data_IF_492770060257
#
_entry.id   IF_492770060257
#
_cell.length_a   1.000
_cell.length_b   1.000
_cell.length_c   1.000
_cell.angle_alpha   90.00
_cell.angle_beta   90.00
_cell.angle_gamma   90.00
#
_symmetry.space_group_name_H-M   'P 1'
#
loop_
_entity.id
_entity.type
_entity.pdbx_description
1 polymer ?
#
# COMPACT_ATOMS: atom_id res chain seq x y z
N UNK A 1 -15.78 2.13 -62.24
CA UNK A 1 -15.94 1.47 -61.26
C UNK A 1 -14.79 1.66 -60.30
N UNK A 2 -14.12 2.59 -59.32
CA UNK A 2 -13.71 2.26 -58.03
C UNK A 2 -13.74 3.19 -57.23
N UNK A 3 -14.01 2.49 -56.30
CA UNK A 3 -14.55 2.51 -54.89
C UNK A 3 -14.27 1.28 -53.75
N UNK A 4 -12.43 1.23 -53.51
CA UNK A 4 -12.30 0.34 -52.67
C UNK A 4 -11.32 0.24 -51.94
N UNK A 5 -10.38 1.50 -51.82
CA UNK A 5 -9.38 1.75 -50.97
C UNK A 5 -9.24 2.68 -50.01
N UNK A 6 -10.44 3.23 -50.05
CA UNK A 6 -10.25 3.93 -48.76
C UNK A 6 -10.72 3.44 -47.22
N UNK A 7 -10.96 2.14 -47.48
CA UNK A 7 -12.61 1.33 -46.09
C UNK A 7 -11.18 0.68 -45.38
N UNK A 8 -10.22 0.55 -45.73
CA UNK A 8 -8.92 -0.33 -45.29
C UNK A 8 -7.84 0.44 -44.68
N UNK A 9 -7.62 1.83 -44.64
CA UNK A 9 -7.03 2.91 -44.27
C UNK A 9 -7.47 3.18 -42.61
N UNK A 10 -9.31 3.38 -42.77
CA UNK A 10 -9.87 3.87 -41.63
C UNK A 10 -10.05 2.67 -40.35
N UNK A 11 -9.43 0.97 -41.01
CA UNK A 11 -9.94 -0.03 -40.16
C UNK A 11 -8.61 -0.46 -39.16
N UNK A 12 -7.24 0.15 -39.94
CA UNK A 12 -6.03 -0.33 -39.41
C UNK A 12 -5.86 1.00 -38.29
N UNK A 13 -6.34 2.50 -39.15
CA UNK A 13 -5.79 3.18 -37.88
C UNK A 13 -6.97 3.44 -36.43
N UNK A 14 -8.08 2.89 -36.67
CA UNK A 14 -8.89 2.68 -35.39
C UNK A 14 -8.41 1.72 -34.66
N UNK A 15 -7.87 0.64 -34.74
CA UNK A 15 -7.04 -0.68 -34.33
C UNK A 15 -6.15 -0.45 -33.60
N UNK A 16 -5.31 0.66 -34.26
CA UNK A 16 -3.95 1.37 -33.18
C UNK A 16 -3.78 2.44 -32.25
N UNK A 17 -5.27 2.98 -32.61
CA UNK A 17 -5.66 3.83 -31.42
C UNK A 17 -6.14 3.75 -30.32
N UNK A 18 -7.02 2.32 -30.23
CA UNK A 18 -7.45 1.69 -29.24
C UNK A 18 -6.48 0.47 -28.42
N UNK A 19 -5.06 0.12 -28.76
CA UNK A 19 -4.29 -0.32 -27.97
C UNK A 19 -3.51 0.42 -27.51
N UNK A 20 -3.84 1.97 -28.21
CA UNK A 20 -2.72 2.87 -27.16
C UNK A 20 -3.31 3.49 -25.76
N UNK A 21 -4.64 3.34 -25.61
CA UNK A 21 -5.25 3.52 -24.84
C UNK A 21 -4.85 2.41 -23.54
N UNK A 22 -5.05 1.28 -23.75
CA UNK A 22 -4.81 0.37 -23.25
C UNK A 22 -3.32 -0.21 -22.15
N UNK A 23 -2.50 -0.04 -23.62
CA UNK A 23 -1.02 0.01 -22.79
C UNK A 23 -0.51 0.80 -21.62
N UNK A 24 -1.32 2.73 -22.10
CA UNK A 24 -1.50 3.31 -20.83
C UNK A 24 -1.54 3.13 -19.64
N UNK A 25 -3.09 2.35 -19.41
CA UNK A 25 -3.80 1.99 -18.33
C UNK A 25 -2.86 0.86 -17.56
N UNK A 26 -2.44 0.24 -18.22
CA UNK A 26 -1.41 -1.30 -17.85
C UNK A 26 -0.10 -0.67 -17.50
N UNK A 27 0.49 0.64 -18.05
CA UNK A 27 1.83 1.25 -17.36
C UNK A 27 1.55 1.96 -15.68
N UNK A 28 0.30 2.33 -15.68
CA UNK A 28 -0.05 3.16 -15.02
C UNK A 28 -0.46 2.70 -13.48
N UNK A 29 -0.87 1.34 -13.64
CA UNK A 29 -1.05 0.15 -12.89
C UNK A 29 0.47 -0.51 -11.94
N UNK A 30 1.16 -0.66 -13.00
CA UNK A 30 2.29 -1.27 -12.98
C UNK A 30 3.17 0.36 -11.85
N UNK A 31 2.95 1.06 -11.88
CA UNK A 31 3.81 2.02 -11.49
C UNK A 31 3.25 2.81 -10.42
N UNK A 32 1.82 2.47 -9.98
CA UNK A 32 1.18 2.05 -8.83
C UNK A 32 1.97 1.04 -8.24
N UNK A 33 1.76 -0.41 -8.57
CA UNK A 33 2.40 -1.30 -8.03
C UNK A 33 3.79 -1.29 -8.09
N UNK A 34 4.53 -0.57 -8.15
CA UNK A 34 5.78 -0.50 -8.00
C UNK A 34 6.07 0.75 -6.24
N UNK A 35 5.19 1.83 -6.69
CA UNK A 35 5.12 2.70 -5.54
C UNK A 35 5.22 2.29 -4.39
N UNK A 36 3.79 1.09 -4.02
CA UNK A 36 3.51 0.50 -3.01
C UNK A 36 4.52 -0.81 -3.13
N UNK A 37 5.06 -1.35 -3.71
CA UNK A 37 6.43 -1.95 -3.36
C UNK A 37 7.22 -1.23 -2.64
N UNK A 38 7.61 -0.23 -3.22
CA UNK A 38 8.97 0.42 -2.45
C UNK A 38 8.22 1.00 -1.02
N UNK A 39 7.07 1.30 -1.10
CA UNK A 39 6.52 1.73 0.17
C UNK A 39 6.82 0.63 1.16
N UNK A 40 6.54 -0.59 1.02
CA UNK A 40 6.54 -1.98 1.75
C UNK A 40 8.19 -2.07 2.47
N UNK A 41 8.82 -1.84 0.99
CA UNK A 41 11.01 -2.18 1.04
C UNK A 41 11.30 -1.32 1.61
N UNK A 42 10.52 -0.14 1.52
CA UNK A 42 11.19 1.33 3.00
C UNK A 42 10.67 1.06 4.32
N UNK A 43 9.70 0.43 4.59
CA UNK A 43 8.94 0.29 5.76
C UNK A 43 9.15 -0.87 6.59
N UNK A 44 9.72 -1.78 5.82
CA UNK A 44 9.48 -3.34 6.76
C UNK A 44 10.79 -3.64 6.22
N UNK A 45 11.52 -4.90 7.00
CA UNK A 45 12.80 -5.58 7.09
C UNK A 45 12.17 -6.38 6.02
N UNK A 46 12.59 -6.82 4.93
CA UNK A 46 12.42 -8.80 4.27
C UNK A 46 13.83 -9.19 4.80
N UNK A 47 13.37 -10.32 5.38
CA UNK A 47 14.04 -11.56 5.64
C UNK A 47 13.46 -12.81 5.08
N UNK A 48 14.02 -13.08 4.39
CA UNK A 48 13.53 -14.41 3.30
C UNK A 48 11.90 -14.33 2.82
N UNK A 49 10.78 -14.93 2.78
CA UNK A 49 9.67 -14.93 2.41
C UNK A 49 9.04 -13.62 3.69
N UNK A 50 9.02 -13.10 4.22
CA UNK A 50 8.40 -12.62 5.24
C UNK A 50 9.01 -11.26 5.33
N UNK A 51 8.17 -10.06 6.05
CA UNK A 51 8.61 -9.03 6.24
C UNK A 51 8.08 -8.69 7.74
N UNK A 52 9.35 -7.64 8.06
CA UNK A 52 8.92 -7.40 9.99
C UNK A 52 9.13 -5.83 9.85
N UNK A 53 8.24 -5.36 11.14
CA UNK A 53 8.36 -3.90 11.31
C UNK A 53 8.19 -4.34 12.95
N UNK A 54 8.95 -3.33 13.35
CA UNK A 54 8.53 -2.84 14.79
C UNK A 54 7.55 -1.44 14.84
N UNK A 55 6.33 -2.09 15.44
CA UNK A 55 5.54 -1.53 16.04
C UNK A 55 5.12 -0.69 17.08
N UNK A 56 5.48 0.96 17.31
CA UNK A 56 5.23 0.94 18.46
C UNK A 56 3.95 1.96 18.72
N UNK A 57 3.24 1.32 19.47
CA UNK A 57 1.79 1.71 20.19
C UNK A 57 1.87 2.82 21.24
N UNK A 58 1.10 3.64 20.94
CA UNK A 58 0.69 4.05 22.16
C UNK A 58 -0.78 3.65 23.24
N UNK A 59 -1.23 3.24 23.80
CA UNK A 59 -2.26 3.02 24.12
C UNK A 59 -3.02 4.26 25.22
N UNK A 60 -3.66 5.23 24.44
CA UNK A 60 -4.29 6.06 24.95
C UNK A 60 -4.79 5.96 26.69
N UNK A 61 -5.33 4.25 26.80
CA UNK A 61 -5.66 4.30 27.98
C UNK A 61 -5.10 3.91 28.84
N UNK A 62 -3.57 3.59 28.99
CA UNK A 62 -2.90 2.96 30.05
C UNK A 62 -1.41 3.93 29.55
N UNK A 63 -1.07 4.31 30.87
CA UNK A 63 0.58 4.91 31.11
C UNK A 63 1.48 4.19 30.25
N UNK A 64 1.23 3.55 29.42
CA UNK A 64 2.42 2.02 28.81
C UNK A 64 2.58 2.56 27.12
N UNK A 65 3.68 2.51 26.75
CA UNK A 65 4.09 2.62 25.73
C UNK A 65 4.39 1.22 24.81
N UNK A 66 3.96 0.54 23.90
CA UNK A 66 4.01 -0.90 23.75
C UNK A 66 4.86 -1.09 22.33
N UNK A 67 5.77 -1.72 22.65
CA UNK A 67 7.02 -1.89 21.36
C UNK A 67 6.35 -3.59 21.17
N UNK A 68 5.86 -3.83 19.62
CA UNK A 68 6.01 -4.72 18.96
C UNK A 68 6.63 -5.82 17.68
N UNK A 69 7.28 -6.87 17.12
CA UNK A 69 7.84 -7.44 16.46
C UNK A 69 6.88 -7.97 15.31
N UNK A 70 6.37 -7.76 14.63
CA UNK A 70 5.18 -8.25 13.82
C UNK A 70 5.89 -8.64 12.35
N UNK A 71 5.23 -9.82 12.32
CA UNK A 71 5.76 -10.74 10.97
C UNK A 71 4.73 -10.74 10.21
N UNK A 72 4.82 -10.23 8.97
CA UNK A 72 4.34 -9.70 7.89
C UNK A 72 4.23 -11.01 6.41
N UNK A 73 3.41 -11.64 5.90
CA UNK A 73 3.31 -12.83 4.76
C UNK A 73 2.21 -12.56 4.01
N UNK A 74 2.37 -13.68 3.08
CA UNK A 74 1.24 -13.32 1.87
C UNK A 74 0.33 -12.37 1.36
N UNK A 75 1.56 -11.29 1.10
CA UNK A 75 1.12 -9.65 0.84
C UNK A 75 0.46 -9.87 -1.00
N UNK A 76 -0.56 -9.22 -1.16
CA UNK A 76 -0.88 -9.53 -2.44
C UNK A 76 -1.31 -7.93 -2.61
N UNK A 77 -0.98 -7.20 -3.74
CA UNK A 77 -1.83 -5.97 -4.39
C UNK A 77 -2.85 -6.24 -5.74
N UNK A 78 -3.99 -6.03 -5.28
CA UNK A 78 -4.95 -6.06 -6.27
C UNK A 78 -4.91 -4.70 -6.84
N UNK A 79 -5.10 -4.12 -7.98
CA UNK A 79 -5.75 -2.67 -8.98
C UNK A 79 -6.68 -2.70 -9.57
N UNK A 80 -7.49 -2.55 -9.83
CA UNK A 80 -8.95 -2.33 -10.78
C UNK A 80 -8.96 -0.67 -10.78
N UNK A 81 -8.33 -1.04 -12.30
CA UNK A 81 -8.31 0.60 -12.66
C UNK A 81 -10.23 0.83 -13.14
N UNK A 82 -10.36 2.03 -13.21
CA UNK A 82 -12.03 2.19 -13.13
C UNK A 82 -11.75 3.35 -14.86
N UNK A 83 -12.45 3.04 -15.70
CA UNK A 83 -13.16 3.89 -16.65
C UNK A 83 -13.15 5.32 -16.62
N UNK A 84 -12.35 6.23 -17.21
CA UNK A 84 -12.68 8.00 -16.89
C UNK A 84 -13.60 8.29 -17.59
N UNK A 85 -14.12 9.39 -17.02
CA UNK A 85 -15.63 10.28 -17.55
C UNK A 85 -14.93 10.90 -18.32
N UNK A 86 -15.37 11.57 -19.40
CA UNK A 86 -15.32 13.08 -20.17
C UNK A 86 -14.80 14.09 -18.88
N UNK A 87 -15.62 14.28 -17.81
CA UNK A 87 -15.83 15.17 -16.79
C UNK A 87 -14.17 14.88 -16.14
N UNK A 88 -13.81 13.90 -15.76
CA UNK A 88 -12.62 13.24 -15.57
C UNK A 88 -11.30 13.34 -16.31
N UNK A 89 -11.50 13.43 -17.56
CA UNK A 89 -10.05 13.89 -18.39
C UNK A 89 -10.63 15.58 -18.65
N UNK A 90 -11.49 15.87 -18.57
CA UNK A 90 -11.52 17.42 -18.82
C UNK A 90 -10.83 18.03 -16.98
N UNK A 91 -10.68 17.35 -16.08
CA UNK A 91 -10.46 17.62 -14.98
C UNK A 91 -8.76 17.71 -14.56
N UNK A 92 -8.11 17.42 -15.52
CA UNK A 92 -6.57 16.60 -15.95
C UNK A 92 -6.54 15.19 -15.34
N UNK A 93 -7.73 13.95 -14.84
CA UNK A 93 -7.43 12.82 -14.41
C UNK A 93 -6.41 11.86 -15.42
N UNK A 94 -5.08 11.21 -15.51
CA UNK A 94 -4.90 10.65 -16.44
C UNK A 94 -5.21 8.98 -15.93
N UNK A 95 -5.52 8.90 -14.35
CA UNK A 95 -5.97 7.31 -14.37
C UNK A 95 -6.82 7.64 -12.97
N UNK A 96 -7.99 6.59 -12.75
CA UNK A 96 -8.33 6.61 -11.30
C UNK A 96 -8.54 4.80 -11.08
N UNK A 97 -8.40 4.28 -9.93
CA UNK A 97 -8.99 3.10 -9.44
C UNK A 97 -9.14 2.39 -8.44
N UNK A 98 -9.22 1.57 -7.84
CA UNK A 98 -9.27 1.04 -6.56
C UNK A 98 -7.70 0.22 -6.65
N UNK A 99 -7.22 0.59 -5.10
CA UNK A 99 -6.35 -0.33 -4.84
C UNK A 99 -6.53 -1.12 -3.54
N UNK A 100 -5.99 -2.11 -3.26
CA UNK A 100 -6.74 -3.32 -2.43
C UNK A 100 -5.09 -3.92 -2.03
N UNK A 101 -4.72 -3.52 -0.82
CA UNK A 101 -3.44 -4.25 0.02
C UNK A 101 -4.08 -5.25 0.42
N UNK A 102 -3.45 -6.41 0.38
CA UNK A 102 -4.11 -7.77 1.46
C UNK A 102 -2.66 -8.51 2.33
N UNK A 103 -2.13 -8.87 3.63
CA UNK A 103 -1.51 -9.52 3.89
C UNK A 103 -2.11 -10.65 5.02
N UNK A 104 -1.45 -11.56 5.49
CA UNK A 104 -1.50 -11.88 6.98
C UNK A 104 -0.22 -11.66 7.70
N UNK A 105 -0.45 -10.99 9.39
CA UNK A 105 0.15 -10.36 9.73
C UNK A 105 -0.11 -11.26 11.46
N UNK A 106 1.12 -11.77 11.89
CA UNK A 106 1.47 -12.25 13.48
C UNK A 106 2.28 -11.62 14.52
N UNK A 107 2.21 -11.52 15.80
CA UNK A 107 3.04 -10.94 16.67
C UNK A 107 4.04 -11.82 17.30
N UNK A 108 5.24 -11.63 17.08
CA UNK A 108 6.17 -12.31 17.22
C UNK A 108 6.56 -12.31 18.80
N UNK A 109 6.47 -10.40 19.33
CA UNK A 109 7.14 -10.43 20.44
C UNK A 109 6.44 -9.02 20.64
N UNK A 110 6.61 -9.39 22.32
CA UNK A 110 6.02 -7.67 22.33
C UNK A 110 6.50 -7.40 24.18
N UNK A 111 7.55 -6.08 23.77
CA UNK A 111 7.50 -4.94 25.43
C UNK A 111 6.40 -4.26 25.36
N UNK A 112 6.66 -3.96 27.19
CA UNK A 112 5.76 -2.78 27.09
C UNK A 112 6.53 -1.90 28.32
N UNK A 113 6.65 -0.88 28.49
CA UNK A 113 7.08 0.35 29.21
C UNK A 113 5.90 1.53 30.02
N UNK A 114 5.91 1.61 30.83
CA UNK A 114 5.21 2.77 31.10
C UNK A 114 6.02 4.15 30.83
N UNK A 115 5.31 4.76 30.46
CA UNK A 115 5.60 6.14 30.17
C UNK A 115 6.27 7.07 31.06
N UNK A 116 7.33 7.95 30.77
CA UNK A 116 8.48 8.67 31.03
C UNK A 116 9.57 7.73 31.97
N UNK A 117 9.16 6.31 31.59
CA UNK A 117 10.19 5.14 32.20
C UNK A 117 11.13 5.02 30.68
N UNK A 118 12.53 4.98 31.36
CA UNK A 118 13.62 4.17 30.26
C UNK A 118 13.59 2.80 30.32
N UNK A 119 12.66 1.64 31.03
CA UNK A 119 13.02 0.77 30.93
C UNK A 119 12.04 -0.21 30.36
N UNK A 120 12.01 -1.00 29.52
CA UNK A 120 11.06 -1.53 28.89
C UNK A 120 10.77 -3.03 29.82
N UNK A 121 10.12 -3.57 30.45
CA UNK A 121 9.06 -4.64 31.03
C UNK A 121 8.65 -5.75 29.40
N UNK A 122 9.76 -6.51 29.80
CA UNK A 122 9.59 -7.73 28.33
C UNK A 122 8.11 -8.52 29.14
N UNK A 123 7.40 -8.66 27.89
CA UNK A 123 6.38 -9.56 28.40
C UNK A 123 6.69 -10.61 27.09
N UNK A 124 7.55 -11.50 26.89
CA UNK A 124 8.15 -12.63 26.53
C UNK A 124 7.26 -13.85 26.20
N UNK A 125 6.48 -13.63 25.26
CA UNK A 125 5.47 -14.52 25.05
C UNK A 125 4.35 -14.15 23.64
N UNK A 126 4.04 -14.69 23.14
CA UNK A 126 3.10 -14.39 21.87
C UNK A 126 1.62 -13.84 22.99
N UNK A 127 1.55 -12.78 23.18
CA UNK A 127 0.36 -11.85 23.81
C UNK A 127 -0.47 -11.90 22.60
N UNK A 128 -1.45 -12.55 22.77
CA UNK A 128 -2.54 -12.68 22.24
C UNK A 128 -3.10 -12.70 20.73
N UNK A 129 -2.03 -12.55 20.49
CA UNK A 129 -1.67 -12.02 18.55
C UNK A 129 -0.74 -13.59 18.01
N UNK A 130 -0.70 -14.53 18.43
CA UNK A 130 0.13 -15.83 18.05
C UNK A 130 0.05 -16.11 17.08
N UNK A 131 -1.23 -16.16 16.36
CA UNK A 131 -1.76 -17.00 15.42
C UNK A 131 -1.59 -15.94 14.37
N UNK A 132 -1.70 -16.10 12.86
CA UNK A 132 -2.05 -15.73 11.64
C UNK A 132 -3.45 -14.99 11.51
N UNK A 133 -3.40 -13.73 11.44
CA UNK A 133 -4.39 -12.80 11.22
C UNK A 133 -4.30 -12.20 9.84
N UNK A 134 -5.54 -12.06 9.21
CA UNK A 134 -5.84 -11.36 7.98
C UNK A 134 -5.45 -9.75 8.50
N UNK A 135 -4.79 -9.01 7.67
CA UNK A 135 -4.09 -7.32 8.24
C UNK A 135 -5.84 -6.90 8.13
N UNK A 136 -7.16 -7.72 7.06
CA UNK A 136 -8.42 -6.65 7.37
C UNK A 136 -8.89 -6.56 8.62
N UNK A 137 -8.34 -7.19 9.79
CA UNK A 137 -9.17 -7.69 10.87
C UNK A 137 -8.57 -6.69 12.06
N UNK A 138 -6.77 -6.28 11.55
CA UNK A 138 -6.22 -5.21 12.17
C UNK A 138 -5.67 -4.38 12.38
N UNK A 139 -5.21 -4.16 10.92
CA UNK A 139 -4.44 -2.83 10.75
C UNK A 139 -3.79 -2.85 9.13
N UNK A 140 -4.43 -3.53 8.40
CA UNK A 140 -3.73 -3.78 7.17
C UNK A 140 -4.20 -4.22 6.04
N UNK A 141 -5.52 -4.54 5.83
CA UNK A 141 -6.54 -4.56 4.61
C UNK A 141 -6.50 -3.25 4.21
N UNK A 142 -6.48 -2.68 3.14
CA UNK A 142 -6.55 -1.36 3.14
C UNK A 142 -7.20 -1.10 1.66
N UNK A 143 -8.01 -1.01 1.16
CA UNK A 143 -8.85 -0.63 0.19
C UNK A 143 -8.48 1.25 -0.06
N UNK A 144 -8.20 1.18 -1.12
CA UNK A 144 -8.25 3.03 -1.04
C UNK A 144 -8.84 3.49 -2.80
N UNK A 145 -9.17 4.15 -2.57
CA UNK A 145 -10.08 5.00 -4.11
C UNK A 145 -8.64 5.73 -4.52
N UNK A 146 -7.83 5.64 -5.69
CA UNK A 146 -6.94 6.69 -6.22
C UNK A 146 -7.03 7.22 -7.06
N UNK A 147 -6.60 8.15 -7.13
CA UNK A 147 -6.32 8.94 -9.24
C UNK A 147 -5.05 9.47 -9.23
N UNK A 148 -4.50 9.60 -10.44
CA UNK A 148 -3.42 9.90 -10.67
C UNK A 148 -4.06 11.37 -11.59
N UNK A 149 -3.26 12.16 -11.29
CA UNK A 149 -3.39 13.86 -11.71
C UNK A 149 -1.81 14.55 -11.80
N UNK A 150 -1.30 15.58 -12.97
CA UNK A 150 0.04 15.57 -13.48
C UNK A 150 0.98 14.73 -12.97
N UNK A 151 0.52 13.36 -13.22
CA UNK A 151 1.84 13.05 -12.69
C UNK A 151 2.04 12.14 -11.66
N UNK A 152 1.47 12.56 -10.47
CA UNK A 152 1.00 12.20 -8.77
C UNK A 152 -0.27 11.28 -8.74
N UNK A 153 -0.11 10.72 -7.70
CA UNK A 153 -0.86 9.86 -7.54
C UNK A 153 -1.42 10.50 -6.09
N UNK A 154 -3.09 10.47 -5.75
CA UNK A 154 -3.94 11.20 -4.71
C UNK A 154 -4.98 9.67 -4.05
N UNK A 155 -4.67 10.32 -2.83
CA UNK A 155 -6.13 9.41 -2.08
C UNK A 155 -6.89 10.31 -1.44
N UNK A 156 -8.54 10.10 -1.10
CA UNK A 156 -9.40 10.47 -0.37
C UNK A 156 -8.95 10.61 1.33
N UNK A 157 -8.43 11.76 1.71
CA UNK A 157 -8.49 11.97 3.62
C UNK A 157 -10.15 10.96 3.73
N UNK A 158 -9.75 11.18 4.99
CA UNK A 158 -11.28 10.90 6.10
C UNK A 158 -12.55 11.95 5.50
N UNK A 159 -12.11 13.38 5.74
CA UNK A 159 -13.17 14.68 5.06
C UNK A 159 -13.53 14.73 3.68
N UNK A 160 -12.91 13.73 3.14
CA UNK A 160 -13.28 13.62 1.65
C UNK A 160 -12.17 14.52 0.45
N UNK A 161 -11.01 14.87 1.30
CA UNK A 161 -9.86 15.84 0.87
C UNK A 161 -9.40 15.44 -0.21
N UNK A 162 -9.00 15.52 -1.55
CA UNK A 162 -7.70 14.89 -2.64
C UNK A 162 -6.52 14.99 -1.72
N UNK A 163 -5.51 13.86 -1.16
CA UNK A 163 -4.16 14.63 -0.91
C UNK A 163 -3.05 13.84 -1.69
N UNK A 164 -1.92 14.36 -1.91
CA UNK A 164 -1.20 13.17 -2.40
C UNK A 164 -0.63 12.23 -1.81
N UNK A 165 -0.67 10.64 -2.42
CA UNK A 165 0.04 9.91 -1.71
C UNK A 165 1.45 10.09 -1.41
N UNK A 166 1.84 10.70 0.14
CA UNK A 166 3.03 10.17 0.22
C UNK A 166 2.78 8.85 0.68
N UNK A 167 3.71 7.81 -0.13
CA UNK A 167 4.06 6.34 0.70
C UNK A 167 5.18 6.24 1.42
N UNK A 168 5.82 7.52 1.74
CA UNK A 168 6.66 7.89 2.78
C UNK A 168 5.85 8.07 4.26
N UNK A 169 6.79 6.86 5.39
CA UNK A 169 5.60 7.41 6.40
C UNK A 169 5.94 8.40 7.16
N UNK A 170 4.51 9.04 8.06
CA UNK A 170 4.69 9.94 8.86
C UNK A 170 6.24 10.01 9.53
N UNK A 171 7.01 10.62 9.39
CA UNK A 171 8.18 10.36 10.15
C UNK A 171 7.86 10.96 11.69
N UNK A 172 7.47 9.12 12.29
CA UNK A 172 7.40 9.26 13.49
C UNK A 172 8.38 8.54 13.93
N UNK A 173 9.17 9.41 15.13
CA UNK A 173 10.60 8.79 15.60
C UNK A 173 11.04 7.63 16.04
N UNK A 174 10.10 6.84 15.56
CA UNK A 174 9.88 5.45 15.83
C UNK A 174 10.40 4.57 15.25
N UNK A 175 9.77 4.59 14.13
CA UNK A 175 10.33 3.20 13.03
C UNK A 175 12.39 2.88 13.71
N UNK A 176 12.11 2.10 14.17
CA UNK A 176 13.66 1.12 14.14
C UNK A 176 13.26 0.14 13.16
N UNK A 177 14.21 -0.08 12.19
CA UNK A 177 14.28 -0.68 11.36
C UNK A 177 14.49 -2.09 11.69
N UNK A 178 14.02 -3.18 12.13
CA UNK A 178 14.11 -4.54 12.48
C UNK A 178 15.32 -5.12 11.91
N UNK A 179 16.36 -5.47 12.39
CA UNK A 179 17.63 -6.77 11.04
C UNK A 179 16.84 -7.95 11.49
N UNK A 180 17.23 -8.76 10.00
CA UNK A 180 17.15 -10.03 10.28
C UNK A 180 17.68 -11.14 11.37
N UNK A 181 18.95 -9.96 11.90
CA UNK A 181 19.72 -11.15 13.23
C UNK A 181 18.94 -11.11 14.60
N UNK A 182 17.77 -9.70 14.68
CA UNK A 182 17.07 -9.32 16.32
C UNK A 182 15.83 -10.35 15.99
N UNK A 183 15.62 -10.76 14.94
CA UNK A 183 14.13 -11.96 15.25
C UNK A 183 13.87 -12.69 15.83
N UNK A 184 13.01 -12.85 16.83
CA UNK A 184 13.00 -14.28 17.71
C UNK A 184 12.93 -15.46 16.81
N UNK A 185 13.64 -16.10 16.72
CA UNK A 185 13.08 -17.73 16.24
C UNK A 185 12.47 -18.68 17.29
#
# INVERSE_FOLDING_TARGET
MRKSTCLWIIIVTTLWLSSCSLAQGFILEQEMRSSLQKSIDETMVKCGEFYYQYVIGLTPQRDYEILDITEYGGQSIEIKAKTLSEADKSNGIEWQGWVSVSCKVKRLWRAERKYGSSQWEYWGGPGGWSDWFNCSNGQGAAEFYVQRKNGLFYAPTQSGQWQPMTFALPEREYSHQVSCTEIPK
#
